data_IF_122064168882
#
_entry.id   IF_122064168882
#
_cell.length_a   1.000
_cell.length_b   1.000
_cell.length_c   1.000
_cell.angle_alpha   90.00
_cell.angle_beta   90.00
_cell.angle_gamma   90.00
#
_symmetry.space_group_name_H-M   'P 1'
#
loop_
_entity.id
_entity.type
_entity.pdbx_description
1 polymer ?
#
# COMPACT_ATOMS: atom_id res chain seq x y z
N UNK A 1 -7.04 5.07 -7.63
CA UNK A 1 -7.75 5.88 -9.35
C UNK A 1 -7.00 5.34 -10.57
N UNK A 2 -5.98 4.26 -10.67
CA UNK A 2 -5.17 3.89 -11.76
C UNK A 2 -5.57 2.28 -11.28
N UNK A 3 -6.30 1.63 -10.34
CA UNK A 3 -6.21 0.14 -10.26
C UNK A 3 -6.53 -1.17 -10.60
N UNK A 4 -8.00 -0.39 -11.38
CA UNK A 4 -8.78 -1.05 -12.88
C UNK A 4 -7.42 -1.24 -13.98
N UNK A 5 -7.33 -0.37 -14.56
CA UNK A 5 -6.64 -0.04 -15.79
C UNK A 5 -4.91 -0.79 -15.83
N UNK A 6 -4.42 -0.65 -14.57
CA UNK A 6 -2.77 -1.67 -14.09
C UNK A 6 -3.51 -3.13 -14.21
N UNK A 7 -5.28 -3.25 -13.13
CA UNK A 7 -5.43 -4.64 -13.09
C UNK A 7 -5.70 -5.33 -14.86
N UNK A 8 -6.63 -4.60 -15.49
CA UNK A 8 -6.96 -4.81 -16.84
C UNK A 8 -5.33 -5.22 -18.46
N UNK A 9 -4.87 -4.15 -18.19
CA UNK A 9 -3.90 -3.95 -18.51
C UNK A 9 -3.02 -5.60 -18.71
N UNK A 10 -2.53 -5.62 -17.31
CA UNK A 10 -1.57 -6.99 -17.03
C UNK A 10 -2.64 -8.15 -17.21
N UNK A 11 -3.61 -8.33 -16.52
CA UNK A 11 -4.45 -9.38 -16.60
C UNK A 11 -5.57 -9.39 -17.62
N UNK A 12 -6.44 -9.02 -17.92
CA UNK A 12 -7.68 -9.13 -18.76
C UNK A 12 -7.52 -9.73 -19.92
N UNK A 13 -6.92 -11.39 -20.13
CA UNK A 13 -6.83 -11.74 -21.35
C UNK A 13 -7.33 -13.31 -21.00
N UNK A 14 -7.51 -13.94 -22.07
CA UNK A 14 -8.10 -15.54 -22.02
C UNK A 14 -9.35 -16.00 -21.17
N UNK A 15 -9.05 -16.41 -19.96
CA UNK A 15 -9.93 -16.92 -19.25
C UNK A 15 -10.29 -15.90 -18.34
N UNK A 16 -9.37 -14.95 -18.09
CA UNK A 16 -9.92 -13.38 -17.12
C UNK A 16 -10.74 -12.75 -17.51
N UNK A 17 -11.95 -12.71 -16.83
CA UNK A 17 -13.12 -12.01 -17.48
C UNK A 17 -13.18 -10.50 -16.89
N UNK A 18 -13.73 -9.57 -17.44
CA UNK A 18 -14.13 -7.98 -16.72
C UNK A 18 -14.04 -8.21 -15.15
N UNK A 19 -15.00 -9.17 -14.79
CA UNK A 19 -15.90 -9.00 -13.27
C UNK A 19 -14.37 -9.66 -12.45
N UNK A 20 -13.48 -9.92 -12.92
CA UNK A 20 -12.40 -10.55 -12.42
C UNK A 20 -11.07 -9.17 -12.22
N UNK A 21 -11.13 -8.83 -13.16
CA UNK A 21 -10.82 -7.52 -13.16
C UNK A 21 -11.00 -6.51 -11.89
N UNK A 22 -12.55 -6.20 -12.11
CA UNK A 22 -12.80 -5.29 -10.99
C UNK A 22 -12.97 -6.15 -9.60
N UNK A 23 -12.87 -7.12 -9.12
CA UNK A 23 -12.68 -8.08 -7.94
C UNK A 23 -10.63 -7.30 -7.82
N UNK A 24 -10.09 -8.07 -8.40
CA UNK A 24 -8.34 -7.89 -8.36
C UNK A 24 -8.62 -6.43 -8.18
N UNK A 25 -9.17 -5.45 -8.62
CA UNK A 25 -8.45 -3.91 -8.44
C UNK A 25 -9.39 -3.37 -7.30
N UNK A 26 -10.43 -3.60 -6.76
CA UNK A 26 -10.80 -3.10 -5.46
C UNK A 26 -9.67 -3.95 -4.64
N UNK A 27 -9.50 -5.49 -4.76
CA UNK A 27 -8.08 -5.99 -3.67
C UNK A 27 -6.72 -5.38 -3.64
N UNK A 28 -6.52 -4.47 -5.04
CA UNK A 28 -5.42 -3.99 -5.39
C UNK A 28 -5.33 -2.92 -4.47
N UNK A 29 -6.06 -1.93 -4.24
CA UNK A 29 -6.87 -0.45 -3.99
C UNK A 29 -6.97 -0.87 -2.49
N UNK A 30 -6.90 -1.93 -1.29
CA UNK A 30 -6.98 -2.28 -0.41
C UNK A 30 -5.70 -2.84 -0.05
N UNK A 31 -4.64 -3.47 -0.54
CA UNK A 31 -3.47 -3.79 -0.37
C UNK A 31 -2.24 -2.34 -0.18
N UNK A 32 -2.58 -1.36 -1.26
CA UNK A 32 -2.17 0.08 -1.28
C UNK A 32 -2.43 0.72 -0.06
N UNK A 33 -3.88 0.70 0.66
CA UNK A 33 -3.68 0.91 2.25
C UNK A 33 -2.35 0.62 3.11
N UNK A 34 -1.91 -0.42 3.13
CA UNK A 34 -0.99 -1.07 4.09
C UNK A 34 0.49 -0.66 3.23
N UNK A 35 0.58 -0.26 1.90
CA UNK A 35 2.32 0.27 1.87
C UNK A 35 3.15 1.07 2.38
N UNK A 36 2.72 2.12 2.71
CA UNK A 36 3.18 3.05 3.28
C UNK A 36 4.00 2.74 5.08
N UNK A 37 2.73 2.11 5.95
CA UNK A 37 2.99 1.41 7.05
C UNK A 37 3.85 0.18 7.05
N UNK A 38 4.15 -0.62 5.73
CA UNK A 38 5.08 -1.54 5.34
C UNK A 38 6.50 -1.26 5.52
N UNK A 39 6.22 -0.85 4.84
CA UNK A 39 7.62 0.53 4.08
C UNK A 39 8.46 1.15 5.11
N UNK A 40 7.58 1.87 5.97
CA UNK A 40 8.41 2.79 7.39
C UNK A 40 8.34 1.30 8.42
N UNK A 41 7.91 0.40 8.46
CA UNK A 41 8.24 -0.37 9.37
C UNK A 41 9.70 -1.14 9.31
N UNK A 42 10.04 -1.11 8.12
CA UNK A 42 11.27 -1.76 7.19
C UNK A 42 12.28 -0.80 7.35
N UNK A 43 12.23 0.10 7.56
CA UNK A 43 13.15 1.14 7.90
C UNK A 43 13.82 0.90 9.36
N UNK A 44 12.69 1.06 10.29
CA UNK A 44 12.66 0.98 11.60
C UNK A 44 13.10 -0.35 12.25
N UNK A 45 13.01 -0.95 11.85
CA UNK A 45 13.19 -2.60 11.99
C UNK A 45 14.80 -2.88 11.66
N UNK A 46 15.21 -2.38 10.88
CA UNK A 46 16.71 -2.13 10.50
C UNK A 46 17.34 -1.50 11.61
N UNK A 47 16.99 -0.66 11.92
CA UNK A 47 17.14 0.27 12.93
C UNK A 47 17.65 -0.22 14.22
N UNK A 48 16.59 -1.09 14.72
CA UNK A 48 16.13 -1.65 15.56
C UNK A 48 17.72 -3.18 15.24
N UNK A 49 17.68 -3.63 14.11
CA UNK A 49 18.78 -4.80 13.67
C UNK A 49 20.17 -4.12 14.40
N UNK A 50 20.43 -2.68 13.83
CA UNK A 50 21.52 -1.92 14.07
C UNK A 50 21.58 -1.82 15.87
N UNK A 51 20.82 -1.58 16.60
CA UNK A 51 20.84 -1.62 17.93
C UNK A 51 21.02 -2.98 18.68
N UNK A 52 21.40 -4.14 17.81
CA UNK A 52 21.38 -5.70 18.00
C UNK A 52 19.81 -6.32 19.03
N UNK A 53 19.10 -5.57 18.58
CA UNK A 53 17.44 -5.88 19.21
C UNK A 53 16.70 -6.27 18.06
N UNK A 54 17.26 -7.15 17.57
CA UNK A 54 16.22 -8.39 16.56
C UNK A 54 15.23 -9.25 17.48
N UNK A 55 15.71 -9.58 18.26
CA UNK A 55 14.59 -10.18 19.14
C UNK A 55 13.59 -9.68 19.56
N UNK A 56 13.41 -8.11 19.69
CA UNK A 56 12.45 -7.77 20.00
C UNK A 56 11.60 -7.32 18.25
N UNK A 57 12.12 -6.55 17.40
CA UNK A 57 11.78 -6.38 15.98
C UNK A 57 11.16 -8.19 15.92
N UNK A 58 11.17 -9.46 16.18
CA UNK A 58 10.66 -10.30 15.64
C UNK A 58 9.81 -10.46 16.78
N UNK A 59 9.61 -10.80 17.65
CA UNK A 59 8.45 -10.34 18.62
C UNK A 59 7.25 -9.71 18.32
N UNK A 60 7.64 -8.76 17.62
CA UNK A 60 6.68 -7.39 17.45
C UNK A 60 6.19 -7.97 15.87
N UNK A 61 7.40 -8.61 15.22
CA UNK A 61 6.39 -8.85 14.22
C UNK A 61 4.77 -10.11 13.95
N UNK A 62 5.84 -11.23 15.15
CA UNK A 62 5.06 -12.27 15.41
C UNK A 62 3.73 -11.66 15.90
N UNK A 63 3.62 -11.04 16.70
CA UNK A 63 2.31 -10.22 17.63
C UNK A 63 1.49 -9.36 16.55
N UNK A 64 2.00 -9.06 15.86
CA UNK A 64 1.32 -8.49 14.35
C UNK A 64 0.57 -9.58 13.42
N UNK A 65 1.44 -10.42 13.18
CA UNK A 65 0.75 -11.67 12.22
C UNK A 65 0.04 -12.17 12.93
N UNK A 66 -0.60 -12.40 14.42
CA UNK A 66 -1.27 -13.05 14.98
C UNK A 66 -2.37 -12.13 15.14
N UNK A 67 -2.14 -10.57 15.22
CA UNK A 67 -3.50 -10.04 14.73
C UNK A 67 -3.80 -10.31 13.43
N UNK A 68 -2.99 -10.05 12.28
CA UNK A 68 -3.83 -9.69 11.32
C UNK A 68 -4.65 -11.38 10.56
N UNK A 69 -4.07 -12.25 11.25
CA UNK A 69 -4.36 -13.57 11.11
C UNK A 69 -6.24 -13.43 12.23
N UNK A 70 -6.07 -12.83 13.00
CA UNK A 70 -7.46 -12.62 13.83
C UNK A 70 -8.32 -11.70 12.93
N UNK A 71 -7.97 -10.73 12.46
CA UNK A 71 -8.02 -9.48 11.35
C UNK A 71 -8.81 -10.23 10.31
N UNK A 72 -8.11 -11.57 9.84
CA UNK A 72 -8.25 -12.18 8.85
C UNK A 72 -9.68 -12.92 8.31
N UNK A 73 -9.64 -13.49 10.02
CA UNK A 73 -10.23 -14.60 10.26
C UNK A 73 -12.06 -14.17 10.50
N UNK A 74 -11.38 -12.75 11.46
CA UNK A 74 -13.15 -11.70 11.36
C UNK A 74 -14.13 -11.49 10.14
N UNK A 75 -13.15 -11.05 9.36
CA UNK A 75 -13.23 -9.92 8.14
C UNK A 75 -13.77 -10.64 6.90
N UNK A 76 -13.14 -12.26 6.88
CA UNK A 76 -13.24 -12.79 5.64
C UNK A 76 -14.95 -13.35 5.93
N UNK A 77 -15.80 -13.51 6.82
CA UNK A 77 -16.77 -14.19 6.67
C UNK A 77 -18.35 -12.47 5.84
N UNK A 78 -17.65 -11.35 6.07
CA UNK A 78 -18.20 -10.16 5.92
C UNK A 78 -17.91 -9.44 4.94
N UNK A 79 -16.47 -10.46 4.19
CA UNK A 79 -15.75 -9.62 2.88
C UNK A 79 -15.24 -10.13 2.43
N UNK A 80 -15.27 -11.42 2.66
CA UNK A 80 -14.53 -12.51 1.40
C UNK A 80 -13.36 -12.55 1.29
N UNK A 81 -12.42 -12.24 -0.22
CA UNK A 81 -11.01 -11.71 -0.39
C UNK A 81 -11.03 -10.26 -0.46
N UNK A 82 -11.80 -9.17 -0.14
CA UNK A 82 -11.63 -8.01 0.26
C UNK A 82 -11.79 -8.10 1.64
N UNK A 83 -11.86 -8.57 2.27
CA UNK A 83 -12.02 -8.68 3.73
C UNK A 83 -10.20 -9.00 4.37
N UNK A 84 -10.03 -9.90 3.93
CA UNK A 84 -8.08 -10.48 3.73
C UNK A 84 -7.32 -9.67 3.17
N UNK A 85 -7.67 -8.77 1.96
CA UNK A 85 -6.84 -7.71 1.81
C UNK A 85 -6.73 -6.72 3.18
N UNK A 86 -8.05 -6.04 3.38
CA UNK A 86 -7.99 -4.91 4.32
C UNK A 86 -6.91 -5.64 5.29
N UNK A 87 -7.75 -7.00 6.23
CA UNK A 87 -7.07 -7.36 7.01
C UNK A 87 -5.29 -7.54 7.02
N UNK A 88 -4.66 -7.78 6.35
CA UNK A 88 -3.07 -7.96 5.96
C UNK A 88 -3.18 -6.54 5.85
N UNK A 89 -3.14 -5.13 5.22
CA UNK A 89 -3.17 -3.46 5.39
C UNK A 89 -3.27 -3.30 7.02
N UNK A 90 -4.31 -3.68 7.40
CA UNK A 90 -4.40 -3.58 8.83
C UNK A 90 -3.16 -3.95 9.67
N UNK A 91 -2.70 -5.22 9.75
CA UNK A 91 -1.56 -5.91 10.17
C UNK A 91 -0.32 -5.07 9.49
N UNK A 92 -0.44 -4.61 8.87
CA UNK A 92 0.78 -3.65 8.34
C UNK A 92 1.42 -2.18 9.19
N UNK A 93 -0.03 -2.17 9.21
CA UNK A 93 -0.72 -0.67 10.57
C UNK A 93 -0.45 -1.28 11.72
N UNK A 94 -0.70 -2.45 12.07
CA UNK A 94 -0.30 -2.75 13.82
C UNK A 94 1.14 -3.04 13.81
N UNK A 95 1.47 -3.75 12.74
CA UNK A 95 3.21 -3.92 12.58
C UNK A 95 3.88 -2.51 13.23
N UNK A 96 3.67 -1.54 12.82
CA UNK A 96 4.07 -0.41 12.46
C UNK A 96 3.39 0.69 13.42
N UNK A 97 2.94 0.80 14.26
CA UNK A 97 2.29 1.08 15.62
C UNK A 97 3.70 0.55 16.58
N UNK A 98 3.00 -1.02 16.64
CA UNK A 98 4.11 -1.26 17.57
C UNK A 98 5.69 -1.17 17.37
N UNK A 99 6.26 -1.55 16.18
CA UNK A 99 7.71 -1.07 15.86
C UNK A 99 7.92 0.53 16.22
N UNK A 100 7.19 1.44 15.95
CA UNK A 100 7.47 3.33 16.19
C UNK A 100 6.75 3.00 18.14
N UNK A 101 6.43 2.30 18.74
CA UNK A 101 6.45 2.16 20.30
C UNK A 101 7.80 1.51 20.77
N UNK A 102 8.30 0.85 19.97
CA UNK A 102 9.83 0.11 20.18
C UNK A 102 11.01 1.25 19.78
N UNK A 103 10.65 1.96 18.39
CA UNK A 103 11.54 2.48 18.62
C UNK A 103 11.28 3.64 19.22
N UNK A 104 10.29 4.79 19.70
CA UNK A 104 10.46 5.75 20.53
C UNK A 104 9.46 6.63 19.66
N UNK A 105 8.33 7.15 20.30
CA UNK A 105 8.10 8.10 19.42
C UNK A 105 8.02 9.31 19.30
N UNK A 106 8.76 9.40 20.45
CA UNK A 106 9.19 10.97 20.52
C UNK A 106 10.59 11.31 19.55
N UNK A 107 11.37 10.26 19.78
CA UNK A 107 12.36 10.00 18.24
C UNK A 107 11.58 10.20 16.74
N UNK A 108 10.94 9.01 16.75
CA UNK A 108 9.94 9.64 15.66
C UNK A 108 9.18 11.24 15.32
N UNK A 109 8.62 11.38 16.03
CA UNK A 109 7.85 12.83 16.01
C UNK A 109 8.99 14.18 15.77
N UNK A 110 10.61 13.63 16.52
CA UNK A 110 11.54 14.66 15.97
C UNK A 110 12.09 14.30 14.29
N UNK A 111 11.77 13.56 14.23
CA UNK A 111 12.02 13.34 12.50
C UNK A 111 11.11 13.84 11.96
N UNK A 112 9.87 13.86 11.80
CA UNK A 112 8.27 14.45 11.55
C UNK A 112 8.67 16.23 11.52
N UNK A 113 8.76 16.33 12.73
CA UNK A 113 9.11 17.82 12.99
C UNK A 113 9.79 18.90 11.91
N UNK A 114 10.07 18.38 11.44
CA UNK A 114 11.45 19.12 10.53
C UNK A 114 10.48 19.91 8.95
N UNK A 115 9.90 20.92 9.00
CA UNK A 115 8.61 21.85 8.15
C UNK A 115 9.41 21.38 6.61
N UNK A 116 10.63 21.83 6.51
CA UNK A 116 11.65 21.46 5.08
C UNK A 116 11.34 20.02 4.57
N UNK A 117 11.58 19.06 5.58
CA UNK A 117 11.26 18.18 4.94
C UNK A 117 9.78 17.55 4.38
N UNK A 118 8.91 17.99 5.48
CA UNK A 118 7.73 18.24 5.38
C UNK A 118 7.34 18.87 3.50
N UNK A 119 7.30 19.62 3.54
CA UNK A 119 7.48 20.70 1.97
C UNK A 119 8.02 19.91 1.10
N UNK A 120 9.51 18.99 0.93
CA UNK A 120 9.74 17.93 0.39
C UNK A 120 9.04 17.00 -0.41
N UNK A 121 8.62 16.34 0.64
CA UNK A 121 7.51 15.36 0.47
C UNK A 121 6.41 15.97 -0.01
N UNK A 122 5.47 17.07 0.10
CA UNK A 122 4.48 17.48 -0.29
C UNK A 122 4.91 17.80 -1.87
N UNK A 123 5.82 18.34 -1.95
CA UNK A 123 6.41 18.79 -3.14
C UNK A 123 6.52 17.09 -4.62
N UNK A 124 7.10 16.35 -3.92
CA UNK A 124 7.15 15.17 -4.54
C UNK A 124 5.71 14.55 -4.86
N UNK A 125 4.86 14.62 -3.97
CA UNK A 125 3.87 13.84 -3.78
C UNK A 125 3.34 14.55 -5.21
N UNK A 126 2.97 15.73 -5.02
CA UNK A 126 2.37 16.69 -5.99
C UNK A 126 3.07 16.28 -7.52
N UNK A 127 4.53 16.44 -7.59
CA UNK A 127 5.31 15.83 -8.95
C UNK A 127 4.81 15.03 -9.59
N UNK A 128 4.37 13.71 -8.24
CA UNK A 128 3.93 12.40 -8.72
C UNK A 128 2.53 12.31 -9.06
N UNK A 129 1.89 12.87 -8.72
CA UNK A 129 0.43 13.04 -8.95
C UNK A 129 0.38 13.66 -10.22
N UNK A 130 0.86 14.82 -10.81
CA UNK A 130 0.96 15.75 -11.99
C UNK A 130 1.59 14.36 -12.76
N UNK A 131 2.55 13.91 -12.69
CA UNK A 131 2.89 13.17 -13.98
C UNK A 131 1.43 11.72 -13.96
N UNK A 132 0.97 11.24 -12.69
CA UNK A 132 0.52 10.03 -13.07
C UNK A 132 -0.98 10.48 -13.73
N UNK A 133 -1.20 12.00 -13.68
CA UNK A 133 -1.86 12.71 -14.60
C UNK A 133 -1.82 12.71 -15.93
N UNK A 134 -0.73 13.02 -16.04
CA UNK A 134 -0.28 13.38 -17.32
C UNK A 134 -0.10 12.12 -18.14
N UNK A 135 0.31 10.93 -17.37
CA UNK A 135 0.30 9.57 -18.29
C UNK A 135 -1.28 9.40 -18.69
N UNK A 136 -2.39 9.66 -17.56
CA UNK A 136 -3.70 9.14 -17.51
C UNK A 136 -4.24 9.78 -18.69
N UNK A 137 -4.07 10.96 -19.22
CA UNK A 137 -4.12 11.68 -20.29
C UNK A 137 -3.68 11.11 -21.29
N UNK A 138 -2.00 11.01 -21.59
CA UNK A 138 -1.57 9.94 -22.91
C UNK A 138 -2.29 9.08 -23.22
N UNK A 139 -2.41 7.62 -21.98
CA UNK A 139 -2.99 6.47 -22.20
C UNK A 139 -4.65 6.76 -22.76
N UNK A 140 -5.58 7.74 -22.66
CA UNK A 140 -6.63 7.95 -22.83
C UNK A 140 -6.77 8.31 -24.49
N UNK A 141 -5.46 9.60 -24.61
CA UNK A 141 -5.47 10.22 -26.37
C UNK A 141 -5.21 8.81 -27.02
N UNK A 142 -4.36 8.04 -26.78
CA UNK A 142 -4.11 7.05 -27.48
C UNK A 142 -5.26 5.82 -27.21
N UNK A 143 -5.81 5.79 -26.52
CA UNK A 143 -7.12 4.69 -26.88
C UNK A 143 -7.92 5.35 -28.23
N UNK A 144 -8.28 7.17 -27.63
CA UNK A 144 -8.81 7.68 -28.58
C UNK A 144 -8.52 7.46 -29.72
N UNK A 145 -7.23 8.15 -30.22
CA UNK A 145 -6.98 7.85 -31.54
C UNK A 145 -6.96 6.57 -32.10
N UNK A 146 -6.66 5.54 -31.85
CA UNK A 146 -6.87 3.87 -32.20
C UNK A 146 -8.57 3.75 -32.44
N UNK A 147 -9.49 4.47 -31.50
CA UNK A 147 -10.87 4.25 -31.98
C UNK A 147 -11.33 5.20 -33.05
N UNK A 148 -10.60 6.17 -33.22
CA UNK A 148 -10.83 7.35 -34.58
C UNK A 148 -10.20 6.39 -35.44
N UNK A 149 -9.52 5.81 -36.01
CA UNK A 149 -8.53 5.43 -36.89
C UNK A 149 -9.28 4.17 -37.28
N UNK A 150 -10.14 3.58 -36.59
CA UNK A 150 -11.37 2.58 -36.90
C UNK A 150 -12.67 2.44 -37.56
N UNK A 151 -11.79 3.51 -38.55
CA UNK A 151 -13.01 3.28 -39.90
C UNK A 151 -12.28 3.63 -41.22
#
# INVERSE_FOLDING_TARGET
>A
MLSKEITELLFERGQFSPKDTLITSQVFSLYLLGLLPFGLTKLFSLWLYAKLEQKKAAKISLISLFLGLAASLSLMPLLGVLGLALANSLSGLFLFVLTIKAFGFQSFLGIIKNLKSWLVILFLACVEILLLLAFKSWVTHLYLFYYFQGF
#
